data_IF_304347270608
#
_entry.id   IF_304347270608
#
_cell.length_a   1.000
_cell.length_b   1.000
_cell.length_c   1.000
_cell.angle_alpha   90.00
_cell.angle_beta   90.00
_cell.angle_gamma   90.00
#
_symmetry.space_group_name_H-M   'P 1'
#
loop_
_entity.id
_entity.type
_entity.pdbx_description
1 polymer ?
#
# COMPACT_ATOMS: atom_id res chain seq x y z
N UNK A 1 17.27 0.45 -2.86
CA UNK A 1 16.31 -0.85 -3.30
C UNK A 1 16.94 -1.82 -3.98
N UNK A 2 17.15 -3.29 -3.43
CA UNK A 2 18.00 -4.13 -4.08
C UNK A 2 16.96 -4.81 -4.70
N UNK A 3 17.28 -5.55 -5.82
CA UNK A 3 16.15 -6.88 -6.79
C UNK A 3 15.61 -7.55 -5.79
N UNK A 4 16.08 -8.38 -4.72
CA UNK A 4 15.44 -9.53 -3.64
C UNK A 4 14.24 -8.25 -2.78
N UNK A 5 14.31 -7.07 -2.66
CA UNK A 5 12.79 -6.78 -2.10
C UNK A 5 12.11 -5.81 -3.16
N UNK A 6 12.42 -5.61 -3.52
CA UNK A 6 11.47 -5.16 -4.82
C UNK A 6 10.90 -6.63 -5.39
N UNK A 7 11.13 -7.71 -5.58
CA UNK A 7 10.31 -8.87 -5.82
C UNK A 7 9.79 -9.60 -4.81
N UNK A 8 10.01 -9.39 -3.12
CA UNK A 8 9.16 -9.44 -2.11
C UNK A 8 8.12 -8.55 -2.43
N UNK A 9 8.03 -7.06 -2.06
CA UNK A 9 7.25 -6.15 -2.08
C UNK A 9 6.27 -6.46 -3.36
N UNK A 10 6.28 -6.80 -4.71
CA UNK A 10 5.84 -7.68 -5.60
C UNK A 10 4.56 -8.51 -5.69
N UNK A 11 5.62 -9.50 -4.42
CA UNK A 11 4.47 -10.65 -4.57
C UNK A 11 3.54 -10.46 -2.86
N UNK A 12 4.12 -9.59 -1.95
CA UNK A 12 3.55 -9.58 -1.04
C UNK A 12 2.15 -8.81 -1.50
N UNK A 13 0.93 -9.59 -1.18
CA UNK A 13 -0.25 -8.64 -0.68
C UNK A 13 -0.79 -7.79 0.27
N UNK A 14 -0.66 -6.43 0.08
CA UNK A 14 -1.06 -5.73 1.67
C UNK A 14 -2.70 -6.11 1.54
N UNK A 15 -3.53 -5.65 0.28
CA UNK A 15 -4.37 -5.97 0.31
C UNK A 15 -5.17 -7.28 -0.05
N UNK A 16 -5.69 -8.79 0.31
CA UNK A 16 -6.24 -9.86 -0.52
C UNK A 16 -7.03 -9.59 -1.11
N UNK A 17 -8.52 -8.63 -0.34
CA UNK A 17 -9.41 -8.56 -1.13
C UNK A 17 -9.70 -7.76 -2.92
N UNK A 18 -8.84 -6.80 -2.70
CA UNK A 18 -8.36 -6.69 -3.81
C UNK A 18 -7.24 -6.53 -4.66
N UNK A 19 -6.10 -7.63 -4.12
CA UNK A 19 -5.22 -7.90 -4.49
C UNK A 19 -3.91 -6.69 -4.58
N UNK A 20 -4.36 -5.78 -4.12
CA UNK A 20 -3.43 -4.88 -4.02
C UNK A 20 -1.84 -5.32 -3.44
N UNK A 21 -0.62 -4.76 -4.07
CA UNK A 21 0.56 -5.40 -3.79
C UNK A 21 1.21 -4.08 -2.94
N UNK A 22 2.43 -4.66 -1.95
CA UNK A 22 2.88 -3.85 -1.14
C UNK A 22 3.77 -2.71 -2.06
N UNK A 23 4.23 -3.49 -3.32
CA UNK A 23 4.97 -2.12 -4.29
C UNK A 23 3.99 -1.17 -4.84
N UNK A 24 2.35 -1.77 -5.29
CA UNK A 24 1.50 -0.40 -6.08
C UNK A 24 1.62 0.74 -4.63
N UNK A 25 1.56 0.24 -3.13
CA UNK A 25 1.25 1.16 -2.36
C UNK A 25 2.48 1.85 -2.33
N UNK A 26 3.54 1.57 -2.29
CA UNK A 26 4.97 2.14 -2.15
C UNK A 26 5.12 3.16 -3.30
N UNK A 27 4.66 2.25 -4.74
CA UNK A 27 4.66 3.14 -5.61
C UNK A 27 3.60 4.60 -5.82
N UNK A 28 2.21 4.32 -4.95
CA UNK A 28 1.16 5.15 -4.73
C UNK A 28 2.12 6.37 -3.82
N UNK A 29 3.01 6.19 -2.62
CA UNK A 29 3.24 6.90 -2.02
C UNK A 29 4.63 7.87 -2.70
N UNK A 30 5.23 7.34 -3.57
CA UNK A 30 6.31 7.84 -3.81
C UNK A 30 5.54 8.75 -5.20
N UNK A 31 4.24 8.49 -5.58
CA UNK A 31 3.66 9.43 -6.47
C UNK A 31 3.27 10.95 -5.48
N UNK A 32 2.95 10.91 -4.42
CA UNK A 32 2.53 11.61 -3.52
C UNK A 32 1.15 11.70 -2.80
N UNK A 33 1.25 10.43 -3.12
CA UNK A 33 -0.23 9.61 -2.16
C UNK A 33 0.22 9.96 -0.33
N UNK A 34 0.01 11.25 0.28
CA UNK A 34 -0.03 11.69 1.63
C UNK A 34 -0.93 10.75 2.76
N UNK A 35 -1.78 10.17 1.96
CA UNK A 35 -3.09 10.09 3.01
C UNK A 35 -3.77 8.63 2.20
N UNK A 36 -4.26 7.65 3.59
CA UNK A 36 -5.47 6.70 3.12
C UNK A 36 -6.13 7.06 1.83
N UNK A 37 -6.91 8.07 2.15
CA UNK A 37 -7.73 8.53 0.51
C UNK A 37 -6.70 8.47 -0.76
N UNK A 38 -5.79 9.23 -0.79
CA UNK A 38 -5.24 9.43 -1.85
C UNK A 38 -4.52 7.61 -2.26
N UNK A 39 -4.25 7.00 -1.05
CA UNK A 39 -3.54 5.44 -1.43
C UNK A 39 -4.90 5.27 -1.96
N UNK A 40 -6.32 5.17 -1.19
CA UNK A 40 -7.02 4.70 -1.94
C UNK A 40 -7.40 5.00 -3.32
N UNK A 41 -7.66 5.87 -3.40
CA UNK A 41 -7.98 6.44 -4.75
C UNK A 41 -7.10 6.24 -5.97
N UNK A 42 -5.33 5.81 -5.48
CA UNK A 42 -4.55 5.63 -6.63
C UNK A 42 -4.34 3.90 -7.03
N UNK A 43 -4.13 3.17 -5.77
CA UNK A 43 -4.23 2.22 -5.82
C UNK A 43 -5.50 1.05 -5.53
N UNK A 44 -6.79 1.85 -5.34
CA UNK A 44 -8.30 1.17 -5.01
C UNK A 44 -8.04 0.12 -3.78
N UNK A 45 -7.16 0.22 -2.78
CA UNK A 45 -6.82 -0.73 -2.22
C UNK A 45 -8.88 0.12 -1.03
N UNK A 46 -8.64 -0.99 -0.62
CA UNK A 46 -9.97 -0.56 0.73
C UNK A 46 -11.18 -0.41 0.41
N UNK A 47 -11.63 -0.38 -1.23
CA UNK A 47 -12.39 -0.27 -2.15
C UNK A 47 -13.49 -1.79 -2.03
N UNK A 48 -12.71 -3.01 -1.48
CA UNK A 48 -13.01 -4.53 -1.65
C UNK A 48 -14.43 -4.94 -0.25
N UNK A 49 -14.73 -5.67 -0.57
CA UNK A 49 -15.65 -6.27 0.45
C UNK A 49 -15.36 -6.02 1.82
N UNK A 50 -13.69 -6.26 2.25
CA UNK A 50 -14.01 -5.25 3.64
C UNK A 50 -13.56 -3.84 4.31
N UNK A 51 -13.97 -3.41 2.83
CA UNK A 51 -13.84 -1.70 3.26
C UNK A 51 -12.83 -1.27 3.83
N UNK A 52 -11.65 -1.96 3.47
CA UNK A 52 -9.99 -1.35 4.25
C UNK A 52 -10.22 -1.97 5.65
N UNK A 53 -10.89 -3.37 6.71
CA UNK A 53 -10.68 -3.69 7.66
C UNK A 53 -9.56 -4.22 8.01
N UNK A 54 -8.79 -4.55 7.27
CA UNK A 54 -8.08 -5.64 7.12
C UNK A 54 -6.62 -4.97 7.04
N UNK A 55 -6.74 -4.06 5.60
CA UNK A 55 -5.19 -3.82 5.13
C UNK A 55 -5.09 -2.29 5.81
N UNK A 56 -6.15 -1.48 6.06
CA UNK A 56 -5.82 -0.19 6.49
C UNK A 56 -4.34 0.29 7.49
N UNK A 57 -4.32 -0.89 8.75
CA UNK A 57 -3.24 -0.37 9.57
C UNK A 57 -1.79 -0.54 8.98
N UNK A 58 -1.96 -2.33 7.69
CA UNK A 58 -0.30 -1.84 7.46
C UNK A 58 -0.07 -0.50 6.30
N UNK A 59 -1.44 0.06 5.54
CA UNK A 59 -1.31 0.92 4.77
C UNK A 59 -0.70 2.31 5.66
N UNK A 60 -1.40 2.58 6.91
CA UNK A 60 -1.19 3.76 7.89
C UNK A 60 0.37 3.81 8.51
N UNK A 61 1.06 2.23 8.26
CA UNK A 61 2.16 2.03 8.92
C UNK A 61 3.27 2.31 7.92
N UNK A 62 2.69 2.02 6.64
CA UNK A 62 3.65 2.33 5.79
C UNK A 62 3.85 3.58 4.97
N UNK A 63 2.95 4.79 5.25
CA UNK A 63 2.62 5.64 5.46
C UNK A 63 3.18 6.71 6.12
N UNK A 64 3.44 6.31 7.66
CA UNK A 64 3.80 6.96 8.54
C UNK A 64 5.79 6.54 8.05
N UNK A 65 5.82 5.24 8.04
CA UNK A 65 7.64 4.94 7.91
C UNK A 65 7.69 6.13 6.60
N UNK A 66 7.19 6.29 5.48
CA UNK A 66 7.41 7.35 4.31
C UNK A 66 7.69 8.70 5.07
N UNK A 67 6.90 8.84 5.99
CA UNK A 67 7.09 10.31 6.51
C UNK A 67 8.25 10.83 7.93
N UNK A 68 8.36 9.55 8.48
CA UNK A 68 9.85 10.00 9.79
C UNK A 68 11.14 9.71 8.87
N UNK A 69 11.36 9.88 7.49
CA UNK A 69 12.53 10.62 7.24
C UNK A 69 13.05 11.16 7.52
#
# INVERSE_FOLDING_TARGET
MTAEEYIKDKLTKTCPCTQVTRLKIKEAIAGGADSLDKIKQATGAMTGCCKGRRCRGSIEEMLKDSKNE
#
